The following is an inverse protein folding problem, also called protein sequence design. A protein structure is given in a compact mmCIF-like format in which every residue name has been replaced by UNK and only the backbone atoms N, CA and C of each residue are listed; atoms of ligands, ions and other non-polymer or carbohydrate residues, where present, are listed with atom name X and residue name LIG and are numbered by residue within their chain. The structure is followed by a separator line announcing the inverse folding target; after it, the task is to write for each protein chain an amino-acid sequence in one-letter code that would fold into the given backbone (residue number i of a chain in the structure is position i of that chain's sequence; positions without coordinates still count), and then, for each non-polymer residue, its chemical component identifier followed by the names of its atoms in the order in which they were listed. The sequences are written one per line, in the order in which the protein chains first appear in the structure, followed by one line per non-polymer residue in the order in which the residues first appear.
data_IF_812046455505
#
_entry.id   IF_812046455505
#
_cell.length_a   1.000
_cell.length_b   1.000
_cell.length_c   1.000
_cell.angle_alpha   90.00
_cell.angle_beta   90.00
_cell.angle_gamma   90.00
#
_symmetry.space_group_name_H-M   'P 1'
#
loop_
_entity.id
_entity.type
_entity.pdbx_description
1 polymer ?
#
# COMPACT_ATOMS: atom_id res chain seq x y z
N UNK A 1 -18.76 1.96 -8.65
CA UNK A 1 -18.70 0.85 -8.95
C UNK A 1 -16.88 0.33 -8.56
N UNK A 2 -16.38 -1.03 -8.61
CA UNK A 2 -15.15 -1.27 -7.97
C UNK A 2 -14.99 -1.44 -10.01
N UNK A 3 -13.29 -0.77 -9.84
CA UNK A 3 -13.22 -0.99 -11.23
C UNK A 3 -12.36 -2.52 -11.88
N UNK A 4 -12.71 -2.78 -12.93
CA UNK A 4 -12.14 -3.94 -13.98
C UNK A 4 -10.87 -4.02 -13.49
N UNK A 5 -11.08 -5.57 -13.33
CA UNK A 5 -9.80 -5.99 -12.59
C UNK A 5 -8.76 -6.68 -14.10
N UNK A 6 -9.46 -6.74 -15.57
CA UNK A 6 -8.75 -7.30 -16.81
C UNK A 6 -7.32 -6.18 -17.08
N UNK A 7 -6.92 -5.13 -16.31
CA UNK A 7 -6.20 -4.72 -17.21
C UNK A 7 -4.72 -5.26 -16.04
N UNK A 8 -5.07 -5.18 -15.00
CA UNK A 8 -4.58 -6.54 -13.79
C UNK A 8 -3.73 -7.44 -14.19
N UNK A 9 -4.77 -8.33 -14.51
CA UNK A 9 -4.31 -9.69 -15.27
C UNK A 9 -3.19 -9.22 -16.72
N UNK A 10 -3.26 -8.20 -17.06
CA UNK A 10 -2.49 -8.12 -18.31
C UNK A 10 -1.11 -7.79 -17.76
N UNK A 11 -1.05 -7.00 -16.83
CA UNK A 11 -0.23 -6.56 -15.86
C UNK A 11 0.46 -7.99 -15.27
N UNK A 12 -0.33 -8.50 -14.51
CA UNK A 12 -0.14 -10.33 -13.94
C UNK A 12 0.63 -10.99 -14.82
N UNK A 13 0.56 -11.07 -16.40
CA UNK A 13 0.71 -12.32 -17.00
C UNK A 13 1.73 -11.64 -17.75
N UNK A 14 2.20 -10.31 -17.92
CA UNK A 14 3.58 -9.63 -18.00
C UNK A 14 4.57 -9.81 -17.12
N UNK A 15 4.11 -9.81 -16.33
CA UNK A 15 5.49 -9.95 -14.66
C UNK A 15 5.75 -11.64 -15.05
N UNK A 16 4.44 -12.34 -14.84
CA UNK A 16 4.90 -13.95 -14.67
C UNK A 16 5.59 -14.57 -15.61
N UNK A 17 5.29 -14.23 -16.77
CA UNK A 17 6.47 -14.23 -18.08
C UNK A 17 7.48 -13.60 -18.06
N UNK A 18 8.38 -12.31 -17.45
CA UNK A 18 9.30 -11.97 -17.34
C UNK A 18 10.25 -12.65 -16.32
N UNK A 19 9.75 -12.49 -15.01
CA UNK A 19 10.58 -12.42 -13.65
C UNK A 19 10.26 -14.07 -13.14
N UNK A 20 8.96 -14.75 -13.37
CA UNK A 20 9.29 -16.49 -12.82
C UNK A 20 8.75 -16.89 -13.84
N UNK A 21 8.73 -17.13 -15.33
CA UNK A 21 8.85 -18.06 -16.30
C UNK A 21 7.82 -18.69 -16.10
N UNK A 22 6.49 -17.87 -16.36
CA UNK A 22 5.11 -18.78 -16.41
C UNK A 22 4.81 -19.48 -15.29
N UNK A 23 5.62 -19.66 -14.73
CA UNK A 23 5.54 -20.65 -13.01
C UNK A 23 4.42 -20.24 -12.26
N UNK A 24 3.99 -19.06 -12.05
CA UNK A 24 2.76 -18.73 -11.28
C UNK A 24 1.74 -19.12 -11.68
N UNK A 25 0.62 -20.05 -10.97
CA UNK A 25 -0.41 -20.09 -11.03
C UNK A 25 -1.47 -18.98 -11.09
N UNK A 26 -2.15 -19.45 -12.32
CA UNK A 26 -3.33 -18.44 -12.15
C UNK A 26 -3.99 -17.98 -10.80
N UNK A 27 -4.35 -17.34 -10.58
CA UNK A 27 -4.90 -16.14 -8.79
C UNK A 27 -5.87 -15.29 -9.41
N UNK A 28 -6.68 -15.35 -8.48
CA UNK A 28 -7.85 -14.07 -8.75
C UNK A 28 -7.08 -12.70 -8.21
N UNK A 29 -7.28 -11.86 -8.77
CA UNK A 29 -6.86 -10.73 -8.23
C UNK A 29 -8.16 -9.89 -7.74
N UNK A 30 -8.32 -8.71 -6.79
CA UNK A 30 -9.56 -8.21 -6.41
C UNK A 30 -9.02 -7.17 -5.69
N UNK A 31 -10.13 -5.79 -5.97
CA UNK A 31 -9.89 -4.44 -5.43
C UNK A 31 -10.86 -4.32 -4.47
N UNK A 32 -10.47 -3.62 -3.17
CA UNK A 32 -11.13 -3.65 -1.76
C UNK A 32 -11.46 -2.60 -1.43
N UNK A 33 -12.15 -2.12 -1.30
CA UNK A 33 -12.01 -0.84 -0.44
C UNK A 33 -12.32 -1.03 1.68
N UNK A 34 -11.37 -1.81 1.69
CA UNK A 34 -11.37 -2.45 3.23
C UNK A 34 -10.30 -2.73 3.62
N UNK A 35 -9.43 -3.06 2.37
CA UNK A 35 -7.88 -2.98 2.57
C UNK A 35 -7.42 -1.50 2.54
N UNK A 36 -7.04 -0.95 3.92
CA UNK A 36 -6.55 0.23 3.91
C UNK A 36 -5.71 0.44 4.72
N UNK A 37 -4.84 -0.40 5.66
CA UNK A 37 -3.60 -0.18 6.08
C UNK A 37 -2.45 -0.63 5.37
N UNK A 38 -2.59 -1.28 3.92
CA UNK A 38 -1.32 -1.11 2.66
C UNK A 38 -2.32 -1.34 1.56
N UNK A 39 -1.23 -0.86 0.13
CA UNK A 39 -1.87 -1.00 -0.77
C UNK A 39 -2.05 -2.53 -1.36
N UNK A 40 -1.35 -3.32 -1.86
CA UNK A 40 -1.56 -4.70 -1.55
C UNK A 40 -1.23 -5.64 -0.05
N UNK A 41 -2.12 -6.62 -0.60
CA UNK A 41 -2.22 -7.95 -0.02
C UNK A 41 -2.57 -9.56 -0.58
N UNK A 42 -1.45 -10.23 -0.14
CA UNK A 42 -1.57 -11.48 -0.72
C UNK A 42 -1.94 -11.85 0.08
N UNK A 43 -3.08 -12.97 -0.11
CA UNK A 43 -4.57 -13.75 1.32
C UNK A 43 -4.09 -15.04 0.76
N UNK A 44 -3.78 -16.28 1.74
CA UNK A 44 -3.63 -17.48 1.97
C UNK A 44 -4.64 -18.01 3.16
N UNK A 45 -5.21 -18.74 2.82
CA UNK A 45 -5.98 -19.42 4.06
C UNK A 45 -5.58 -20.53 4.61
N UNK A 46 -4.72 -21.25 3.79
CA UNK A 46 -3.81 -22.62 4.02
C UNK A 46 -3.00 -22.32 3.96
N UNK A 47 -2.00 -22.95 4.64
CA UNK A 47 0.19 -23.04 4.36
C UNK A 47 -0.03 -23.41 3.00
N UNK A 48 1.07 -23.41 2.37
CA UNK A 48 2.18 -23.33 1.37
C UNK A 48 2.07 -24.87 0.97
N UNK A 49 2.61 -25.80 2.23
CA UNK A 49 2.77 -27.18 1.85
C UNK A 49 0.89 -27.84 1.97
N UNK A 50 0.14 -27.26 2.37
CA UNK A 50 -1.27 -27.61 2.76
C UNK A 50 -1.46 -28.44 1.43
N UNK A 51 -1.82 -29.99 1.73
CA UNK A 51 -2.30 -30.95 0.15
C UNK A 51 -3.42 -30.29 -0.98
N UNK A 52 -2.89 -30.27 -2.12
CA UNK A 52 -3.91 -30.18 -3.15
C UNK A 52 -5.13 -31.18 -2.95
N UNK A 53 -6.24 -30.15 -2.73
CA UNK A 53 -7.60 -30.71 -3.16
C UNK A 53 -7.47 -30.24 -4.89
N UNK A 54 -7.48 -31.98 -5.39
CA UNK A 54 -8.21 -31.67 -6.56
C UNK A 54 -8.68 -30.97 -7.47
N UNK A 55 -9.41 -30.07 -6.81
CA UNK A 55 -10.21 -29.15 -7.67
C UNK A 55 -9.56 -27.86 -7.85
N UNK A 56 -9.56 -27.44 -8.96
CA UNK A 56 -9.55 -26.00 -9.00
C UNK A 56 -9.93 -24.99 -8.84
N UNK A 57 -11.62 -24.87 -8.53
CA UNK A 57 -12.38 -24.09 -7.50
C UNK A 57 -11.90 -24.02 -6.09
N UNK A 58 -11.60 -24.89 -5.61
CA UNK A 58 -11.21 -24.94 -4.30
C UNK A 58 -9.39 -23.87 -4.39
N UNK A 59 -8.59 -24.23 -5.57
CA UNK A 59 -7.43 -23.34 -5.12
C UNK A 59 -7.77 -21.91 -5.10
N UNK A 60 -8.39 -21.30 -6.17
CA UNK A 60 -8.81 -20.13 -6.42
C UNK A 60 -9.84 -19.02 -5.12
N UNK A 61 -10.53 -20.16 -4.18
CA UNK A 61 -10.86 -19.53 -3.05
C UNK A 61 -10.09 -19.66 -1.91
N UNK A 62 -8.95 -20.30 -2.25
CA UNK A 62 -7.44 -20.37 -0.89
C UNK A 62 -6.79 -19.49 -0.79
N UNK A 63 -6.45 -18.32 -2.38
CA UNK A 63 -5.68 -17.49 -2.32
C UNK A 63 -6.06 -16.48 -3.08
N UNK A 64 -5.93 -15.31 -3.10
CA UNK A 64 -5.81 -14.48 -3.97
C UNK A 64 -4.93 -12.85 -3.54
N UNK A 65 -4.75 -11.97 -4.47
CA UNK A 65 -3.80 -10.63 -4.37
C UNK A 65 -4.83 -9.74 -4.26
N UNK A 66 -5.02 -9.15 -3.15
CA UNK A 66 -6.25 -7.37 -3.17
C UNK A 66 -5.35 -6.48 -3.10
N UNK A 67 -5.72 -5.67 -3.64
CA UNK A 67 -5.43 -4.20 -4.06
C UNK A 67 -6.32 -3.03 -3.36
N UNK A 68 -5.45 -2.22 -3.07
CA UNK A 68 -6.75 -1.18 -2.10
C UNK A 68 -6.96 0.02 -2.76
N UNK A 69 -8.35 -0.34 -3.26
CA UNK A 69 -9.63 0.90 -3.95
C UNK A 69 -9.32 2.23 -3.20
N UNK A 70 -8.57 2.66 -2.05
CA UNK A 70 -8.34 3.74 -1.07
C UNK A 70 -7.16 4.15 -1.32
N UNK A 71 -5.96 3.21 -1.73
CA UNK A 71 -4.96 3.71 -1.52
C UNK A 71 -4.12 4.11 -2.68
N UNK A 72 -4.93 3.25 -3.76
CA UNK A 72 -4.57 3.35 -5.25
C UNK A 72 -5.20 3.69 -6.00
N UNK A 73 -4.58 4.71 -7.24
CA UNK A 73 -5.23 5.34 -8.31
C UNK A 73 -5.78 4.11 -9.21
N UNK A 74 -7.64 4.21 -8.78
CA UNK A 74 -8.33 3.35 -9.47
C UNK A 74 -8.89 4.07 -11.02
N UNK A 75 -8.27 5.16 -11.07
CA UNK A 75 -8.44 5.56 -12.49
C UNK A 75 -7.70 5.58 -13.59
N UNK A 76 -6.47 4.88 -13.50
CA UNK A 76 -5.38 4.40 -14.08
C UNK A 76 -4.74 3.39 -13.93
N UNK A 77 -5.27 2.25 -13.60
CA UNK A 77 -5.30 0.88 -12.85
C UNK A 77 -3.62 -0.01 -13.99
N UNK A 78 -3.80 0.44 -15.34
CA UNK A 78 -3.28 0.10 -16.24
C UNK A 78 -1.71 0.75 -16.89
N UNK A 79 -1.67 1.76 -16.52
CA UNK A 79 -0.56 3.03 -16.38
C UNK A 79 0.14 3.47 -15.22
N UNK A 80 -0.50 3.39 -14.37
CA UNK A 80 -0.17 3.80 -12.85
C UNK A 80 1.07 2.74 -12.50
N UNK A 81 2.20 3.64 -11.49
CA UNK A 81 3.21 2.87 -11.66
C UNK A 81 3.25 1.92 -10.19
N UNK A 82 2.29 2.53 -9.28
CA UNK A 82 1.96 2.46 -7.80
C UNK A 82 1.28 1.16 -7.77
N UNK A 83 0.19 0.81 -8.63
CA UNK A 83 -0.46 -0.16 -8.77
C UNK A 83 0.70 -1.45 -9.44
N UNK A 84 0.84 -1.39 -10.36
CA UNK A 84 2.22 -2.13 -11.08
C UNK A 84 3.07 -2.45 -10.29
N UNK A 85 3.42 -1.52 -9.33
CA UNK A 85 4.64 -1.97 -7.97
C UNK A 85 4.27 -2.98 -7.23
N UNK A 86 3.02 -2.42 -6.58
CA UNK A 86 2.12 -3.32 -5.66
C UNK A 86 1.74 -4.35 -6.50
N UNK A 87 1.10 -4.95 -7.34
CA UNK A 87 1.38 -6.09 -8.08
C UNK A 87 2.04 -7.02 -7.89
N UNK A 88 3.35 -6.53 -8.41
CA UNK A 88 4.40 -7.09 -8.43
C UNK A 88 5.00 -7.99 -7.23
N UNK A 89 4.76 -6.39 -6.26
CA UNK A 89 5.10 -6.91 -4.83
C UNK A 89 4.51 -7.80 -4.54
N UNK A 90 2.93 -8.55 -4.30
CA UNK A 90 2.41 -9.37 -4.36
C UNK A 90 2.64 -10.69 -4.58
N UNK A 91 2.91 -10.42 -6.08
CA UNK A 91 3.21 -11.36 -6.65
C UNK A 91 4.95 -12.06 -6.19
N UNK A 92 5.90 -11.62 -5.52
CA UNK A 92 6.37 -12.01 -4.91
C UNK A 92 6.54 -13.17 -4.09
N UNK A 93 5.68 -12.36 -3.50
CA UNK A 93 4.57 -13.67 -2.09
C UNK A 93 4.18 -14.57 -2.53
N UNK A 94 3.51 -14.40 -3.79
CA UNK A 94 2.79 -15.83 -4.97
C UNK A 94 3.93 -16.48 -5.00
N UNK A 95 4.98 -16.31 -5.79
CA UNK A 95 5.87 -17.05 -5.57
C UNK A 95 6.82 -17.85 -4.46
N UNK A 96 7.11 -17.05 -3.53
CA UNK A 96 7.33 -17.85 -2.08
C UNK A 96 6.49 -18.98 -1.59
N UNK A 97 5.06 -18.57 -1.78
CA UNK A 97 4.35 -19.34 -1.60
C UNK A 97 3.97 -20.49 -2.30
N UNK A 98 3.38 -20.61 -3.71
CA UNK A 98 2.89 -21.50 -4.56
C UNK A 98 4.84 -22.24 -5.15
N UNK A 99 5.52 -21.41 -5.38
CA UNK A 99 6.72 -21.89 -6.15
C UNK A 99 7.66 -22.34 -5.00
N UNK A 100 8.39 -21.08 -4.07
CA UNK A 100 9.13 -21.96 -2.37
C UNK A 100 8.72 -22.92 -1.60
N UNK A 101 7.20 -22.77 -1.76
CA UNK A 101 6.50 -23.32 -0.09
C UNK A 101 6.50 -22.74 0.90
N UNK A 102 7.33 -21.37 0.67
CA UNK A 102 7.76 -20.92 1.63
C UNK A 102 6.59 -20.02 2.25
N UNK A 103 6.23 -20.00 3.90
CA UNK A 103 5.33 -18.50 4.45
C UNK A 103 5.78 -17.06 3.92
N UNK A 104 4.72 -16.65 3.01
CA UNK A 104 5.48 -15.21 2.16
C UNK A 104 5.72 -14.16 3.58
N UNK A 105 7.20 -13.51 3.12
CA UNK A 105 7.74 -12.67 4.10
C UNK A 105 8.87 -11.91 3.33
N UNK A 106 9.02 -10.41 4.00
CA UNK A 106 10.05 -9.91 3.35
C UNK A 106 11.72 -10.45 3.28
N UNK A 107 12.14 -11.69 3.44
CA UNK A 107 13.42 -11.84 4.19
C UNK A 107 14.11 -11.97 2.47
N UNK A 108 15.33 -13.09 2.92
CA UNK A 108 16.04 -12.93 1.50
C UNK A 108 15.65 -13.37 0.12
N UNK A 109 14.70 -14.52 -0.10
CA UNK A 109 14.27 -14.67 -1.01
C UNK A 109 13.54 -13.80 -1.87
N UNK A 110 12.58 -12.81 -0.44
CA UNK A 110 12.11 -11.50 -1.41
C UNK A 110 12.88 -10.79 -2.08
N UNK A 111 14.05 -10.27 -1.45
CA UNK A 111 14.91 -9.12 -1.79
C UNK A 111 15.51 -8.95 -2.68
N UNK A 112 15.72 -10.66 -3.24
CA UNK A 112 16.58 -11.45 -4.07
C UNK A 112 15.84 -11.06 -5.65
N UNK A 113 14.50 -11.94 -5.04
CA UNK A 113 13.36 -11.51 -6.59
C UNK A 113 13.20 -9.65 -6.39
N UNK A 114 12.62 -8.98 -5.37
CA UNK A 114 12.68 -7.24 -5.88
C UNK A 114 14.05 -7.14 -6.12
N UNK A 115 15.08 -7.15 -5.83
CA UNK A 115 16.35 -6.92 -6.56
C UNK A 115 16.27 -7.18 -7.95
N UNK A 116 16.09 -8.21 -9.02
CA UNK A 116 16.16 -8.60 -9.83
C UNK A 116 14.98 -7.62 -11.06
N UNK A 117 14.02 -7.88 -10.06
CA UNK A 117 12.90 -7.20 -10.74
C UNK A 117 13.22 -5.54 -10.87
N UNK A 118 13.95 -4.65 -9.83
CA UNK A 118 14.67 -3.33 -9.52
C UNK A 118 15.30 -3.05 -10.79
N UNK A 119 16.10 -4.54 -11.03
CA UNK A 119 17.02 -3.91 -12.38
C UNK A 119 16.98 -3.38 -13.63
N UNK A 120 15.36 -3.67 -14.04
CA UNK A 120 14.67 -3.69 -14.78
C UNK A 120 13.89 -2.16 -14.85
N UNK A 121 13.89 -1.41 -13.34
CA UNK A 121 13.11 0.09 -13.56
C UNK A 121 12.10 -0.09 -12.81
N UNK A 122 11.77 -1.19 -12.24
CA UNK A 122 10.23 -1.16 -11.58
C UNK A 122 10.24 -0.65 -10.37
N UNK A 123 11.10 -0.24 -9.10
CA UNK A 123 10.92 0.13 -8.02
C UNK A 123 10.19 0.12 -6.98
N UNK A 124 10.13 -1.59 -6.91
CA UNK A 124 9.61 -2.48 -6.09
C UNK A 124 10.23 -2.00 -4.29
N UNK A 125 9.17 -1.46 -3.35
CA UNK A 125 9.91 -1.64 -2.29
C UNK A 125 9.36 -2.52 -1.12
N UNK A 126 9.67 -2.95 0.07
CA UNK A 126 9.82 -3.50 0.79
C UNK A 126 8.59 -2.54 1.77
N UNK A 127 8.56 -1.39 2.19
CA UNK A 127 8.00 -0.25 2.73
C UNK A 127 7.44 0.64 1.73
N UNK A 128 5.64 0.15 1.33
CA UNK A 128 4.96 1.38 0.42
C UNK A 128 5.33 2.92 1.12
N UNK A 129 5.57 3.90 0.18
CA UNK A 129 5.56 5.60 0.63
C UNK A 129 4.54 6.22 1.36
N UNK A 130 3.47 5.10 0.93
CA UNK A 130 1.98 5.35 1.61
C UNK A 130 1.97 5.45 3.15
N UNK A 131 2.71 5.83 4.11
CA UNK A 131 2.77 6.34 5.33
C UNK A 131 2.45 7.55 5.39
N UNK A 132 2.27 8.49 4.64
CA UNK A 132 1.79 9.37 4.93
C UNK A 132 0.13 9.57 4.42
N UNK A 133 -0.75 9.16 3.38
CA UNK A 133 -1.77 8.25 3.08
C UNK A 133 -2.51 7.81 4.09
N UNK A 134 -1.81 6.40 4.37
CA UNK A 134 -1.87 5.41 5.37
C UNK A 134 -2.27 6.38 7.24
N UNK A 135 -1.15 7.50 7.28
CA UNK A 135 -1.41 7.94 8.58
C UNK A 135 -2.98 9.13 8.36
N UNK A 136 -2.82 9.74 7.31
CA UNK A 136 -4.24 10.69 6.80
C UNK A 136 -5.63 9.99 7.42
N UNK A 137 -5.43 8.28 6.96
CA UNK A 137 -6.66 7.76 7.26
C UNK A 137 -6.64 7.42 8.58
N UNK A 138 -5.74 8.23 9.40
CA UNK A 138 -5.89 7.66 10.92
C UNK A 138 -7.24 8.19 11.62
N UNK A 139 -8.02 7.63 12.42
CA UNK A 139 -8.81 8.02 13.15
C UNK A 139 -8.75 8.38 14.60
N UNK A 140 -8.13 6.79 14.87
CA UNK A 140 -7.37 6.88 16.54
C UNK A 140 -5.95 6.57 16.52
N UNK A 141 -6.07 7.28 17.91
CA UNK A 141 -4.44 7.63 18.00
C UNK A 141 -4.70 6.82 19.75
N UNK A 142 -3.28 6.09 20.08
CA UNK A 142 -3.05 5.71 21.37
C UNK A 142 -1.56 5.88 21.87
N UNK A 143 -1.32 6.33 22.70
CA UNK A 143 0.08 6.83 23.43
C UNK A 143 0.29 6.29 24.53
N UNK A 144 1.25 5.10 24.56
CA UNK A 144 1.93 4.52 25.93
C UNK A 144 2.38 6.06 26.85
N UNK A 145 1.61 5.24 28.33
CA UNK A 145 2.05 5.88 29.13
C UNK A 145 3.18 5.98 30.20
N UNK A 146 4.22 5.01 29.73
CA UNK A 146 5.58 4.43 30.20
C UNK A 146 6.39 5.44 29.33
N UNK A 147 6.23 4.94 28.20
CA UNK A 147 7.71 5.17 26.71
C UNK A 147 7.07 6.06 26.06
N UNK A 148 5.93 6.75 25.37
CA UNK A 148 5.28 7.95 25.12
C UNK A 148 5.16 7.32 23.42
N UNK A 149 5.12 5.77 23.11
CA UNK A 149 5.52 5.59 21.56
C UNK A 149 4.02 5.61 21.36
N UNK A 150 3.33 6.47 20.12
CA UNK A 150 2.04 6.46 19.60
C UNK A 150 1.90 5.34 18.38
N UNK A 151 1.00 4.98 18.56
CA UNK A 151 0.47 3.80 17.86
C UNK A 151 -0.91 4.93 17.20
N UNK A 152 -0.80 4.87 15.90
CA UNK A 152 -2.14 5.78 14.85
C UNK A 152 -2.99 4.29 14.20
N UNK A 153 -4.08 4.37 14.31
CA UNK A 153 -4.69 3.16 13.94
C UNK A 153 -6.36 4.31 12.60
N UNK A 154 -6.73 3.22 11.93
CA UNK A 154 -8.18 3.65 11.66
C UNK A 154 -9.01 3.10 12.48
N UNK A 155 -9.12 2.49 12.97
CA UNK A 155 -10.03 1.52 13.19
C UNK A 155 -9.61 1.16 15.06
N UNK A 156 -11.13 1.48 15.50
CA UNK A 156 -10.82 1.76 17.53
C UNK A 156 -10.11 0.12 17.82
N UNK A 157 -9.07 -0.44 17.27
CA UNK A 157 -8.81 -1.86 17.72
C UNK A 157 -8.06 -2.07 18.49
N UNK A 158 -7.02 -1.43 19.19
CA UNK A 158 -6.40 -1.32 20.01
C UNK A 158 -7.57 -1.24 21.53
N UNK A 159 -7.46 -2.10 22.40
CA UNK A 159 -8.50 -2.04 23.72
C UNK A 159 -7.42 -2.26 24.96
N UNK A 160 -7.26 -0.89 25.09
CA UNK A 160 -6.30 -1.08 26.62
C UNK A 160 -6.47 -2.40 27.47
N UNK A 161 -7.38 -2.54 27.99
CA UNK A 161 -7.37 -4.08 28.82
C UNK A 161 -6.80 -5.37 28.44
N UNK A 162 -6.66 -5.06 27.00
CA UNK A 162 -6.03 -6.58 26.68
C UNK A 162 -4.59 -6.47 25.64
N UNK A 163 -4.32 -5.06 25.14
CA UNK A 163 -2.94 -4.54 24.63
C UNK A 163 -2.29 -3.51 25.31
N UNK A 164 -0.94 -3.54 25.51
CA UNK A 164 -0.11 -2.99 26.17
C UNK A 164 0.95 -2.65 24.45
N UNK A 165 2.04 -2.08 24.91
CA UNK A 165 2.80 -1.33 23.90
C UNK A 165 3.84 -2.35 23.78
N UNK A 166 3.80 -1.97 22.80
CA UNK A 166 4.80 -3.31 21.95
C UNK A 166 6.14 -2.91 21.92
N UNK A 167 6.94 -2.02 22.87
CA UNK A 167 7.94 -1.59 22.69
C UNK A 167 8.10 -1.57 24.25
N UNK A 168 7.71 -0.80 25.58
CA UNK A 168 8.34 -1.37 26.56
C UNK A 168 7.01 -2.25 27.74
N UNK A 169 5.65 -2.59 26.94
CA UNK A 169 4.78 -3.52 27.89
C UNK A 169 3.96 -2.68 28.61
N UNK A 170 4.32 -1.10 28.63
CA UNK A 170 3.53 -0.14 29.64
C UNK A 170 2.00 0.04 28.68
N UNK A 171 1.09 0.40 29.34
CA UNK A 171 -0.59 0.66 29.19
C UNK A 171 -0.69 1.70 28.09
N UNK A 172 -1.44 1.62 27.30
CA UNK A 172 -2.08 2.32 26.08
C UNK A 172 -3.53 3.22 26.42
N UNK A 173 -3.09 4.81 26.61
CA UNK A 173 -4.13 5.34 26.25
C UNK A 173 -4.70 5.97 25.34
N UNK A 174 -5.74 6.13 24.66
CA UNK A 174 -6.09 6.83 23.72
C UNK A 174 -6.16 8.38 24.08
N UNK A 175 -5.83 8.97 22.65
CA UNK A 175 -6.08 10.73 22.46
C UNK A 175 -6.61 11.21 21.31
N UNK A 176 -6.96 12.18 21.34
CA UNK A 176 -7.32 12.95 20.23
C UNK A 176 -6.60 12.88 18.76
N UNK A 177 -6.59 12.87 18.37
CA UNK A 177 -5.72 13.26 17.04
C UNK A 177 -6.17 14.41 16.54
N UNK A 178 -5.92 15.48 16.36
CA UNK A 178 -5.87 17.39 16.40
C UNK A 178 -5.57 16.65 14.34
N UNK A 179 -6.23 16.87 12.95
CA UNK A 179 -6.16 17.16 12.27
C UNK A 179 -5.53 18.25 11.94
N UNK A 180 -4.61 18.63 11.42
CA UNK A 180 -4.19 19.71 10.70
C UNK A 180 -5.03 19.83 9.22
N UNK A 181 -5.74 21.03 9.74
CA UNK A 181 -6.79 21.29 8.40
C UNK A 181 -5.68 22.16 7.72
N UNK A 182 -4.77 21.65 6.52
CA UNK A 182 -4.52 22.48 5.41
C UNK A 182 -5.19 24.07 5.66
N UNK A 183 -4.47 24.61 6.29
CA UNK A 183 -4.73 26.40 5.98
C UNK A 183 -4.68 26.73 4.74
N UNK A 184 -5.49 27.66 4.67
CA UNK A 184 -5.24 28.08 3.29
C UNK A 184 -4.50 28.83 3.24
N UNK A 185 -3.47 28.65 2.02
CA UNK A 185 -2.37 29.74 1.68
C UNK A 185 -2.49 31.37 1.61
N UNK A 186 -2.19 31.92 2.67
CA UNK A 186 -2.60 33.30 2.41
C UNK A 186 -2.76 33.33 0.87
N UNK A 187 -3.76 34.50 0.72
CA UNK A 187 -4.09 34.90 -1.01
C UNK A 187 -2.66 35.66 -1.06
N UNK A 188 -1.99 35.33 -2.44
CA UNK A 188 -0.80 36.33 -2.91
C UNK A 188 -0.96 37.74 -2.74
N UNK A 189 -0.91 38.43 -1.97
CA UNK A 189 -1.09 40.63 -1.50
C UNK A 189 -0.75 40.59 -3.22
N UNK A 190 -2.16 41.11 -3.39
CA UNK A 190 -1.98 42.24 -4.91
C UNK A 190 -0.79 43.20 -4.61
N UNK A 191 0.12 43.15 -4.93
CA UNK A 191 0.92 44.52 -5.17
C UNK A 191 0.21 45.39 -5.92
N UNK A 192 -0.09 46.29 -5.83
CA UNK A 192 -0.82 47.48 -6.64
C UNK A 192 0.20 47.99 -7.23
N UNK A 193 0.92 47.78 -8.09
CA UNK A 193 1.68 48.74 -8.46
C UNK A 193 1.77 50.26 -8.82
N UNK A 194 2.72 50.82 -8.26
CA UNK A 194 2.72 52.61 -7.80
C UNK A 194 3.01 52.46 -9.56
N UNK A 195 1.56 53.25 -10.17
CA UNK A 195 2.27 53.61 -11.09
C UNK A 195 3.37 54.96 -10.90
N UNK A 196 4.53 54.86 -11.67
CA UNK A 196 5.10 56.15 -11.94
C UNK A 196 4.60 56.96 -12.83
N UNK A 197 4.11 58.25 -12.85
CA UNK A 197 4.55 59.11 -13.66
C UNK A 197 5.37 59.30 -14.06
N UNK A 198 5.79 59.54 -15.29
CA UNK A 198 6.58 60.07 -16.05
C UNK A 198 6.29 61.64 -16.84
N UNK A 199 7.20 62.40 -16.25
CA UNK A 199 7.13 63.83 -17.09
C UNK A 199 8.01 63.83 -18.00
N UNK A 200 6.87 64.11 -19.37
CA UNK A 200 6.97 65.03 -20.60
C UNK A 200 8.64 65.45 -20.08
N UNK A 201 9.91 65.91 -21.28
CA UNK A 201 10.17 66.63 -21.97
C UNK A 201 11.00 66.65 -23.10
N UNK A 202 10.40 67.66 -24.00
CA UNK A 202 10.81 67.78 -25.01
C UNK A 202 12.17 67.93 -25.50
N UNK A 203 12.33 67.56 -27.10
CA UNK A 203 13.79 68.12 -27.75
C UNK A 203 13.78 67.56 -28.89
#
# INVERSE_FOLDING_TARGET
MAPSAEPLLTIWADLNRRYFHDALPPIRIEWSRRLTSSAGMFVCRVGPRHPHSLSTSDQTRRRCIRLSSVLLPIQHVGLDRETMTTLAHEMIHQWQYDILKRRPNHGQDFRRMMARMNLDGLGITIYHSLGKEVTALAKYAWRCQQCGSIYRRQRRTIQPRRHLCGACRGPLREFAIVQDEPQPEPAPMSFMGRQFSLPFQSS
#
